data_IF_737625058851
#
_entry.id   IF_737625058851
#
_cell.length_a   1.000
_cell.length_b   1.000
_cell.length_c   1.000
_cell.angle_alpha   90.00
_cell.angle_beta   90.00
_cell.angle_gamma   90.00
#
_symmetry.space_group_name_H-M   'P 1'
#
loop_
_entity.id
_entity.type
_entity.pdbx_description
1 polymer ?
#
# COMPACT_ATOMS: atom_id res chain seq x y z
N UNK A 1 16.07 -12.61 -12.46
CA UNK A 1 16.18 -12.35 -11.19
C UNK A 1 16.84 -11.50 -10.94
N UNK A 2 18.04 -10.89 -11.14
CA UNK A 2 18.64 -9.59 -10.50
C UNK A 2 17.94 -8.36 -10.57
N UNK A 3 17.60 -8.02 -11.29
CA UNK A 3 16.66 -7.05 -11.62
C UNK A 3 15.44 -6.93 -10.68
N UNK A 4 14.60 -8.06 -10.69
CA UNK A 4 13.12 -8.35 -10.21
C UNK A 4 13.60 -8.17 -8.05
N UNK A 5 14.65 -8.51 -7.96
CA UNK A 5 15.58 -8.29 -6.62
C UNK A 5 15.35 -6.93 -6.58
N UNK A 6 16.04 -6.29 -7.10
CA UNK A 6 16.90 -5.10 -7.11
C UNK A 6 15.68 -4.04 -7.45
N UNK A 7 14.24 -4.28 -7.79
CA UNK A 7 12.97 -3.24 -7.87
C UNK A 7 12.41 -4.27 -6.30
N UNK A 8 12.76 -4.84 -5.58
CA UNK A 8 12.04 -5.07 -3.93
C UNK A 8 11.69 -6.00 -4.08
N UNK A 9 11.34 -6.94 -5.18
CA UNK A 9 10.75 -8.25 -5.61
C UNK A 9 11.45 -9.62 -4.13
N UNK A 10 10.36 -10.34 -3.53
CA UNK A 10 10.86 -10.94 -2.54
C UNK A 10 11.88 -12.68 -3.43
N UNK A 11 12.03 -13.37 -3.55
CA UNK A 11 12.17 -14.64 -4.38
C UNK A 11 10.76 -15.47 -4.11
N UNK A 12 10.10 -15.39 -2.93
CA UNK A 12 8.82 -16.05 -3.55
C UNK A 12 7.40 -15.24 -4.80
N UNK A 13 7.76 -14.16 -4.65
CA UNK A 13 6.85 -13.10 -5.72
C UNK A 13 7.31 -13.24 -6.81
N UNK A 14 9.32 -13.25 -7.36
CA UNK A 14 9.85 -13.66 -8.71
C UNK A 14 9.40 -15.11 -8.80
N UNK A 15 9.23 -16.11 -8.36
CA UNK A 15 8.75 -17.57 -8.34
C UNK A 15 6.80 -17.79 -8.98
N UNK A 16 6.61 -16.86 -8.39
CA UNK A 16 5.41 -16.04 -8.88
C UNK A 16 4.74 -15.77 -10.30
N UNK A 17 5.71 -14.85 -10.21
CA UNK A 17 6.00 -14.18 -11.33
C UNK A 17 6.46 -14.65 -13.05
N UNK A 18 7.44 -15.78 -12.73
CA UNK A 18 7.67 -16.71 -13.97
C UNK A 18 6.54 -17.60 -13.76
N UNK A 19 6.03 -18.19 -12.67
CA UNK A 19 5.33 -19.27 -13.37
C UNK A 19 3.77 -18.64 -14.38
N UNK A 20 3.81 -17.50 -13.64
CA UNK A 20 2.20 -16.62 -14.34
C UNK A 20 2.77 -16.15 -16.04
N UNK A 21 3.87 -15.73 -16.38
CA UNK A 21 5.07 -15.48 -17.36
C UNK A 21 5.05 -16.60 -18.42
N UNK A 22 5.45 -17.85 -17.87
CA UNK A 22 5.68 -19.05 -18.48
C UNK A 22 4.51 -20.28 -18.09
N UNK A 23 3.19 -20.01 -18.21
CA UNK A 23 2.38 -21.41 -18.04
C UNK A 23 2.85 -22.62 -19.03
N UNK A 24 3.40 -23.70 -18.25
CA UNK A 24 3.34 -24.91 -18.32
C UNK A 24 5.39 -25.19 -19.04
N UNK A 25 6.26 -24.29 -19.13
CA UNK A 25 7.40 -24.50 -19.36
C UNK A 25 8.24 -24.82 -18.17
N UNK A 26 8.32 -25.65 -17.57
CA UNK A 26 9.32 -26.76 -16.48
C UNK A 26 10.60 -25.28 -16.52
N UNK A 27 10.90 -25.36 -17.73
CA UNK A 27 12.64 -24.86 -17.55
C UNK A 27 13.02 -23.30 -16.91
N UNK A 28 11.26 -22.86 -17.43
CA UNK A 28 11.43 -21.27 -16.91
C UNK A 28 11.10 -20.92 -15.82
N UNK A 29 10.60 -21.86 -15.10
CA UNK A 29 9.87 -21.88 -13.70
C UNK A 29 11.03 -22.65 -12.74
N UNK A 30 11.46 -21.76 -11.58
CA UNK A 30 12.09 -21.94 -10.50
C UNK A 30 11.12 -21.43 -9.33
N UNK A 31 11.46 -22.62 -8.01
CA UNK A 31 11.20 -22.46 -6.71
C UNK A 31 12.43 -21.51 -6.16
N UNK A 32 11.35 -20.70 -5.51
CA UNK A 32 11.61 -19.47 -4.23
C UNK A 32 13.09 -20.35 -3.27
N UNK A 33 12.80 -21.57 -3.43
CA UNK A 33 14.18 -22.30 -2.33
C UNK A 33 15.67 -22.13 -3.12
N UNK A 34 14.86 -22.35 -4.46
CA UNK A 34 16.35 -22.09 -6.04
C UNK A 34 16.94 -20.91 -5.44
N UNK A 35 16.19 -19.60 -6.04
CA UNK A 35 16.41 -18.61 -6.10
C UNK A 35 16.97 -18.03 -4.73
N UNK A 36 16.79 -18.39 -3.44
CA UNK A 36 17.79 -18.56 -2.20
C UNK A 36 18.98 -18.87 -2.03
N UNK A 37 18.87 -20.41 -2.48
CA UNK A 37 20.67 -20.86 -2.46
C UNK A 37 20.83 -20.43 -3.87
N UNK A 38 20.83 -20.15 -4.85
CA UNK A 38 21.49 -19.76 -5.57
C UNK A 38 21.74 -17.84 -5.21
N UNK A 39 21.33 -17.40 -4.62
CA UNK A 39 21.76 -16.04 -4.11
C UNK A 39 22.68 -16.20 -2.76
N UNK A 40 22.75 -17.13 -1.60
CA UNK A 40 23.45 -17.96 -0.72
C UNK A 40 24.39 -18.44 -1.37
N UNK A 41 24.75 -19.54 -2.34
CA UNK A 41 25.67 -20.27 -3.16
C UNK A 41 26.80 -19.15 -3.68
N UNK A 42 26.47 -17.84 -3.68
CA UNK A 42 27.17 -16.64 -5.02
C UNK A 42 28.80 -16.92 -4.40
N UNK A 43 29.59 -16.84 -5.06
CA UNK A 43 30.86 -16.64 -4.62
C UNK A 43 31.53 -15.45 -4.45
N UNK A 44 30.92 -14.53 -5.21
CA UNK A 44 31.31 -13.27 -4.88
C UNK A 44 30.29 -12.60 -3.32
N UNK A 45 31.31 -12.12 -2.62
CA UNK A 45 31.02 -11.55 -1.06
C UNK A 45 30.38 -10.78 -1.19
N UNK A 46 30.72 -9.55 -2.17
CA UNK A 46 30.30 -8.21 -2.30
C UNK A 46 28.60 -8.24 -2.84
N UNK A 47 28.86 -9.19 -3.70
CA UNK A 47 27.28 -9.23 -4.93
C UNK A 47 26.12 -10.44 -3.31
N UNK A 48 26.78 -10.74 -2.93
CA UNK A 48 26.49 -11.55 -2.54
C UNK A 48 25.22 -10.22 -0.89
N UNK A 49 26.35 -9.94 -0.54
CA UNK A 49 25.92 -9.06 0.54
C UNK A 49 25.04 -7.96 0.17
N UNK A 50 25.14 -7.35 -1.34
CA UNK A 50 24.82 -6.65 -1.95
C UNK A 50 23.03 -6.93 -2.29
N UNK A 51 22.86 -8.05 -3.04
CA UNK A 51 21.54 -8.77 -2.76
C UNK A 51 21.16 -9.12 -1.70
N UNK A 52 21.76 -9.91 -0.54
CA UNK A 52 21.12 -10.14 0.93
C UNK A 52 20.40 -8.56 1.20
N UNK A 53 21.11 -7.64 1.23
CA UNK A 53 20.21 -6.10 1.61
C UNK A 53 19.43 -6.03 0.85
N UNK A 54 19.06 -6.94 0.05
CA UNK A 54 17.51 -6.47 -1.19
C UNK A 54 16.41 -7.50 -0.28
N UNK A 55 16.48 -7.97 0.34
CA UNK A 55 15.67 -9.26 1.29
C UNK A 55 15.03 -8.43 2.70
N UNK A 56 13.94 -8.47 2.58
CA UNK A 56 13.21 -7.71 3.48
C UNK A 56 13.20 -8.57 4.58
N UNK A 57 14.07 -8.83 5.37
CA UNK A 57 14.06 -9.26 6.81
C UNK A 57 15.71 -8.68 7.12
N UNK A 58 15.88 -7.79 7.08
CA UNK A 58 17.13 -7.05 7.96
C UNK A 58 16.81 -6.84 9.53
N UNK A 59 15.60 -7.44 10.03
CA UNK A 59 15.22 -6.96 11.29
C UNK A 59 15.58 -7.62 12.23
N UNK A 60 16.68 -6.65 13.32
CA UNK A 60 17.88 -7.71 14.23
C UNK A 60 16.70 -7.56 15.80
N UNK A 61 15.86 -7.53 15.99
CA UNK A 61 15.11 -6.93 16.93
C UNK A 61 13.77 -6.16 17.42
N UNK A 62 12.85 -7.06 18.13
CA UNK A 62 11.42 -7.07 18.33
C UNK A 62 11.58 -6.12 19.46
N UNK A 63 10.68 -5.16 19.25
CA UNK A 63 10.98 -4.25 20.48
C UNK A 63 9.31 -4.10 20.88
N UNK A 64 9.33 -4.28 22.56
CA UNK A 64 8.03 -4.46 23.57
C UNK A 64 6.70 -3.59 23.16
N UNK A 65 5.44 -3.68 23.10
CA UNK A 65 4.62 -2.54 23.22
C UNK A 65 4.42 -1.97 24.47
N UNK A 66 4.88 -0.73 24.86
CA UNK A 66 4.51 0.13 26.04
C UNK A 66 3.00 -0.51 25.97
N UNK A 67 2.63 -0.44 27.07
CA UNK A 67 0.70 -0.08 27.45
C UNK A 67 0.80 1.44 27.79
N UNK A 68 0.53 2.05 27.05
CA UNK A 68 0.04 3.64 27.71
C UNK A 68 -1.14 3.90 28.32
N UNK A 69 -1.48 4.30 28.64
CA UNK A 69 -2.96 5.06 29.42
C UNK A 69 -3.38 5.52 27.82
N UNK A 70 -4.78 5.11 27.58
CA UNK A 70 -5.46 5.86 26.52
C UNK A 70 -6.02 7.32 26.45
N UNK A 71 -5.18 8.39 26.36
CA UNK A 71 -5.42 9.75 26.67
C UNK A 71 -5.67 10.41 25.17
N UNK A 72 -6.28 9.73 24.26
CA UNK A 72 -7.33 10.16 22.71
C UNK A 72 -8.41 10.80 23.02
N UNK A 73 -8.51 12.05 22.84
CA UNK A 73 -9.63 12.62 22.53
C UNK A 73 -10.76 12.28 21.78
N UNK A 74 -11.89 12.56 22.64
CA UNK A 74 -12.99 11.72 21.72
C UNK A 74 -13.47 12.89 20.97
N UNK A 75 -13.91 11.62 19.72
CA UNK A 75 -14.18 12.14 18.35
C UNK A 75 -15.40 12.53 18.28
N UNK A 76 -16.57 13.53 17.61
CA UNK A 76 -17.57 13.93 17.79
C UNK A 76 -18.35 12.86 16.81
N UNK A 77 -19.76 12.53 17.22
CA UNK A 77 -20.64 11.79 16.31
C UNK A 77 -19.57 11.21 15.44
N UNK A 78 -18.82 9.91 15.82
CA UNK A 78 -18.52 9.15 15.33
C UNK A 78 -19.19 7.51 15.19
N UNK A 79 -19.18 7.07 14.20
CA UNK A 79 -20.05 6.16 13.67
C UNK A 79 -19.60 4.93 14.02
N UNK A 80 -20.12 3.68 14.92
CA UNK A 80 -18.74 2.80 15.69
C UNK A 80 -18.78 1.75 14.81
N UNK A 81 -17.56 0.74 14.51
CA UNK A 81 -17.44 -0.35 13.24
C UNK A 81 -18.48 -1.29 13.47
N UNK A 82 -18.94 -1.27 14.92
CA UNK A 82 -20.13 -2.37 14.96
C UNK A 82 -21.57 -1.96 14.47
N UNK A 83 -22.13 -0.74 13.93
CA UNK A 83 -22.86 -0.15 12.32
C UNK A 83 -22.57 -0.17 11.69
N UNK A 84 -21.29 -1.14 11.05
CA UNK A 84 -20.77 -1.42 9.75
C UNK A 84 -21.62 -2.64 9.50
N UNK A 85 -22.26 -2.47 7.61
CA UNK A 85 -22.98 -3.65 7.01
C UNK A 85 -22.06 -4.85 7.44
N UNK A 86 -22.52 -6.29 7.77
CA UNK A 86 -21.79 -7.33 7.73
C UNK A 86 -21.35 -7.61 6.31
N UNK A 87 -21.48 -7.17 5.18
CA UNK A 87 -21.24 -7.50 4.07
C UNK A 87 -19.58 -7.23 3.74
N UNK A 88 -19.41 -5.87 4.04
CA UNK A 88 -17.81 -5.34 4.26
C UNK A 88 -16.69 -6.17 4.75
N UNK A 89 -17.62 -7.14 5.66
CA UNK A 89 -16.23 -8.04 6.31
C UNK A 89 -16.01 -9.48 5.50
N UNK A 90 -16.99 -9.47 4.51
CA UNK A 90 -16.80 -10.83 3.31
C UNK A 90 -15.50 -10.12 2.66
N UNK A 91 -15.36 -9.14 2.49
CA UNK A 91 -14.59 -8.72 1.27
C UNK A 91 -14.60 -9.15 0.15
N UNK A 92 -16.20 -9.13 -0.73
CA UNK A 92 -16.44 -9.41 -1.94
C UNK A 92 -16.16 -7.76 -2.57
N UNK A 93 -16.65 -7.53 -2.59
CA UNK A 93 -17.48 -6.22 -3.42
C UNK A 93 -16.00 -5.29 -2.96
N UNK A 94 -15.41 -4.18 -3.87
CA UNK A 94 -14.40 -3.31 -3.53
C UNK A 94 -14.76 -2.30 -3.36
N UNK A 95 -14.09 -1.18 -3.09
CA UNK A 95 -14.39 -0.01 -2.67
C UNK A 95 -14.63 0.29 -1.15
N UNK A 96 -14.50 -0.69 -0.22
CA UNK A 96 -14.29 -0.66 1.50
C UNK A 96 -12.69 -0.58 1.88
N UNK A 97 -12.59 0.63 2.39
CA UNK A 97 -10.94 0.87 2.82
C UNK A 97 -11.13 1.05 4.12
N UNK A 98 -9.54 0.52 4.33
CA UNK A 98 -9.38 0.88 6.34
C UNK A 98 -7.91 2.07 5.80
N UNK A 99 -8.24 2.77 6.48
CA UNK A 99 -7.43 4.03 6.51
C UNK A 99 -6.35 3.95 7.69
N UNK A 100 -5.00 4.72 7.81
CA UNK A 100 -4.22 4.88 8.58
C UNK A 100 -3.51 6.38 8.62
N UNK A 101 -2.13 6.42 9.69
CA UNK A 101 -1.70 7.56 9.60
C UNK A 101 -0.11 7.26 9.55
N UNK A 102 0.98 7.52 9.23
CA UNK A 102 2.10 7.23 8.90
C UNK A 102 2.68 8.65 9.39
N UNK A 103 3.37 8.88 10.77
CA UNK A 103 3.71 9.62 11.69
C UNK A 103 5.27 10.03 11.18
N UNK A 104 5.88 11.16 10.63
CA UNK A 104 7.58 10.66 10.75
C UNK A 104 7.84 11.93 11.55
N UNK A 105 9.43 11.77 11.44
CA UNK A 105 9.95 12.21 12.87
C UNK A 105 9.53 13.54 13.46
N UNK A 106 9.81 13.07 14.57
CA UNK A 106 9.01 14.70 15.64
C UNK A 106 7.65 14.68 15.66
N UNK A 107 7.10 13.65 14.71
CA UNK A 107 5.51 14.40 14.19
C UNK A 107 5.25 15.13 13.88
N UNK A 108 6.01 15.93 12.82
CA UNK A 108 5.86 17.43 12.35
C UNK A 108 6.21 16.88 10.75
N UNK A 109 5.54 16.10 10.19
CA UNK A 109 5.26 15.42 8.86
C UNK A 109 3.89 14.59 9.02
N UNK A 110 3.61 13.88 8.01
CA UNK A 110 2.36 12.59 7.88
C UNK A 110 1.88 12.01 6.60
N UNK A 111 1.98 10.99 6.37
CA UNK A 111 1.08 10.57 5.28
C UNK A 111 0.20 9.55 5.49
N UNK A 112 -1.07 9.86 5.00
CA UNK A 112 -2.48 8.94 5.48
C UNK A 112 -1.89 7.51 4.41
N UNK A 113 -2.50 6.78 5.07
CA UNK A 113 -2.57 5.04 4.19
C UNK A 113 -4.21 4.61 3.86
N UNK A 114 -4.01 4.61 2.39
CA UNK A 114 -5.09 3.84 2.42
C UNK A 114 -5.34 2.52 1.76
N UNK A 115 -5.85 1.35 2.11
CA UNK A 115 -6.09 0.25 1.72
C UNK A 115 -6.86 -0.60 1.64
N UNK A 116 -7.70 -0.58 0.12
CA UNK A 116 -8.63 -1.17 -0.22
C UNK A 116 -9.00 -2.62 0.26
N UNK A 117 -10.06 -3.06 0.97
CA UNK A 117 -10.04 -4.57 1.60
C UNK A 117 -10.17 -5.83 0.72
N UNK A 118 -10.63 -5.56 -0.52
CA UNK A 118 -10.72 -6.88 -1.42
C UNK A 118 -9.13 -7.13 -2.18
N UNK A 119 -9.23 -5.95 -3.01
CA UNK A 119 -7.71 -6.35 -3.71
C UNK A 119 -6.44 -5.94 -3.05
N UNK A 120 -6.52 -5.70 -1.87
CA UNK A 120 -5.51 -4.74 -1.34
C UNK A 120 -4.67 -3.72 -2.08
N UNK A 121 -5.42 -3.10 -2.62
CA UNK A 121 -5.05 -1.80 -3.35
C UNK A 121 -4.57 -0.88 -2.72
N UNK A 122 -3.82 0.35 -2.45
CA UNK A 122 -2.85 1.05 -1.85
C UNK A 122 -2.84 2.14 -2.31
N UNK A 123 -3.06 3.54 -1.44
CA UNK A 123 -3.40 4.49 -1.88
C UNK A 123 -2.36 5.47 -0.75
N UNK A 124 -1.59 6.24 -1.20
CA UNK A 124 -0.92 7.17 -0.10
C UNK A 124 -1.22 8.85 0.02
N UNK A 125 -1.26 9.62 1.10
CA UNK A 125 -1.83 10.61 0.88
C UNK A 125 -1.25 11.58 1.60
N UNK A 126 -0.15 12.68 0.90
CA UNK A 126 0.58 13.56 1.51
C UNK A 126 -0.33 14.40 2.56
N UNK A 127 -0.35 14.43 3.84
CA UNK A 127 -0.61 15.06 4.16
C UNK A 127 0.84 16.32 5.01
N UNK A 128 0.16 18.07 4.99
CA UNK A 128 1.51 18.83 5.31
C UNK A 128 1.40 18.35 6.28
N UNK A 129 0.67 18.20 7.44
CA UNK A 129 1.00 18.04 9.22
C UNK A 129 -0.28 16.76 9.80
N UNK A 130 -0.02 16.84 11.08
CA UNK A 130 -1.10 15.32 11.70
C UNK A 130 -2.36 16.35 12.29
N UNK A 131 -2.73 17.14 11.37
CA UNK A 131 -3.43 17.87 12.00
C UNK A 131 -4.94 17.47 10.96
N UNK A 132 -6.61 17.95 11.87
CA UNK A 132 -7.58 17.26 11.39
C UNK A 132 -7.70 17.55 9.99
N UNK A 133 -7.64 19.39 10.04
CA UNK A 133 -7.53 19.84 8.56
C UNK A 133 -6.51 19.31 7.18
N UNK A 134 -5.55 18.88 7.63
CA UNK A 134 -4.80 18.43 6.88
C UNK A 134 -5.01 16.86 6.08
N UNK A 135 -5.60 16.07 7.23
CA UNK A 135 -6.50 14.85 7.05
C UNK A 135 -7.12 15.21 6.23
N UNK A 136 -8.19 15.34 6.56
CA UNK A 136 -9.22 16.16 5.32
C UNK A 136 -8.53 16.70 4.08
N UNK A 137 -7.91 17.54 4.15
CA UNK A 137 -7.48 17.71 2.41
C UNK A 137 -7.02 16.89 1.80
N UNK A 138 -5.62 16.11 2.48
CA UNK A 138 -5.08 14.96 2.08
C UNK A 138 -6.11 13.88 1.51
N UNK A 139 -6.52 13.23 2.12
CA UNK A 139 -7.83 11.81 2.17
C UNK A 139 -8.77 12.01 0.93
N UNK A 140 -9.73 13.44 0.94
CA UNK A 140 -10.22 14.05 0.13
C UNK A 140 -10.14 14.02 -1.35
N UNK A 141 -8.52 14.59 -1.25
CA UNK A 141 -8.02 14.61 -2.80
C UNK A 141 -7.66 13.24 -3.18
N UNK A 142 -7.40 12.57 -2.46
CA UNK A 142 -6.80 11.01 -2.83
C UNK A 142 -7.76 10.17 -3.45
N UNK A 143 -8.90 9.96 -2.13
CA UNK A 143 -10.37 9.65 -2.62
C UNK A 143 -11.17 10.03 -3.91
N UNK A 144 -10.98 10.95 -4.51
CA UNK A 144 -12.32 11.89 -5.13
C UNK A 144 -11.11 11.70 -6.69
N UNK A 145 -9.95 10.68 -6.63
CA UNK A 145 -9.36 10.67 -7.65
C UNK A 145 -9.78 8.52 -8.43
N UNK A 146 -10.45 8.50 -7.74
CA UNK A 146 -11.03 6.99 -7.74
C UNK A 146 -12.64 7.22 -7.73
N UNK A 147 -13.31 6.38 -8.79
CA UNK A 147 -15.04 6.38 -8.73
C UNK A 147 -15.55 6.38 -7.56
N UNK A 148 -16.75 6.83 -8.01
CA UNK A 148 -17.84 6.63 -6.56
C UNK A 148 -17.79 5.48 -6.29
N UNK A 149 -18.07 3.87 -7.28
CA UNK A 149 -18.38 2.79 -6.92
C UNK A 149 -17.81 2.56 -6.19
N UNK A 150 -16.15 2.55 -6.37
CA UNK A 150 -15.10 2.17 -5.86
C UNK A 150 -14.59 2.82 -4.31
N UNK A 151 -15.51 3.45 -3.69
CA UNK A 151 -15.36 4.48 -2.58
C UNK A 151 -16.49 4.12 -1.32
N UNK A 152 -17.19 3.34 -0.98
CA UNK A 152 -18.34 3.37 -0.10
C UNK A 152 -18.10 3.37 1.24
N UNK A 153 -17.06 2.72 1.57
CA UNK A 153 -16.82 2.81 2.84
C UNK A 153 -15.56 3.10 3.59
N UNK A 154 -14.89 3.85 4.54
CA UNK A 154 -13.53 3.77 5.09
C UNK A 154 -13.66 3.20 6.45
N UNK A 155 -12.72 2.91 7.01
CA UNK A 155 -12.55 2.33 8.53
C UNK A 155 -11.16 2.76 8.95
N UNK A 156 -11.42 3.74 10.19
CA UNK A 156 -10.47 4.19 10.61
C UNK A 156 -9.90 3.70 11.87
N UNK A 157 -8.84 4.52 12.49
CA UNK A 157 -8.97 4.00 14.38
C UNK A 157 -9.62 5.56 14.68
N UNK A 158 -9.46 6.07 16.07
CA UNK A 158 -9.36 7.09 17.15
C UNK A 158 -8.86 7.69 17.11
N UNK A 159 -7.93 7.73 16.31
CA UNK A 159 -6.76 9.13 16.05
C UNK A 159 -7.47 10.37 16.05
N UNK A 160 -6.65 11.54 16.61
CA UNK A 160 -7.25 13.16 16.99
C UNK A 160 -7.19 13.83 15.39
N UNK A 161 -6.35 13.11 14.50
CA UNK A 161 -6.35 13.68 12.75
C UNK A 161 -7.80 13.78 12.39
N UNK A 162 -8.78 12.20 12.75
CA UNK A 162 -10.17 12.32 12.39
C UNK A 162 -11.10 13.04 12.82
N UNK A 163 -10.46 14.00 14.18
CA UNK A 163 -11.30 15.03 14.33
C UNK A 163 -12.83 15.62 13.48
N UNK A 164 -12.35 16.04 12.66
CA UNK A 164 -12.87 16.24 11.07
C UNK A 164 -13.34 15.53 10.23
N UNK A 165 -13.45 14.64 10.47
CA UNK A 165 -14.10 13.37 9.71
C UNK A 165 -15.24 13.77 9.15
N UNK A 166 -16.02 14.07 9.36
CA UNK A 166 -17.46 14.59 9.18
C UNK A 166 -17.23 15.40 7.15
N UNK A 167 -16.19 16.24 7.35
CA UNK A 167 -16.14 16.85 5.97
C UNK A 167 -15.45 16.24 5.36
N UNK A 168 -14.52 14.70 5.34
CA UNK A 168 -14.39 13.92 4.39
C UNK A 168 -15.46 13.40 3.80
N UNK A 169 -16.81 12.91 4.55
CA UNK A 169 -18.00 12.04 4.31
C UNK A 169 -18.53 13.19 3.12
N UNK A 170 -18.38 14.09 3.69
CA UNK A 170 -18.98 15.90 3.01
C UNK A 170 -18.68 15.32 1.51
N UNK A 171 -17.51 15.59 1.54
CA UNK A 171 -16.36 15.65 -0.04
C UNK A 171 -16.20 14.79 -0.70
N UNK A 172 -16.08 13.43 -0.21
CA UNK A 172 -16.27 12.09 -0.77
C UNK A 172 -17.20 11.43 -1.14
N UNK A 173 -18.39 11.57 -0.13
CA UNK A 173 -19.17 10.50 -0.13
C UNK A 173 -18.97 9.20 0.06
N UNK A 174 -17.79 9.33 1.02
CA UNK A 174 -17.75 7.89 1.73
C UNK A 174 -18.35 7.72 3.29
N UNK A 175 -19.18 6.69 3.82
CA UNK A 175 -18.90 6.16 4.85
C UNK A 175 -17.79 5.84 5.74
N UNK A 176 -18.04 6.49 7.24
CA UNK A 176 -16.77 6.38 8.04
C UNK A 176 -17.21 5.72 9.28
N UNK A 177 -16.69 4.84 9.54
CA UNK A 177 -16.67 4.07 10.55
C UNK A 177 -15.45 3.62 11.77
N UNK A 178 -15.34 3.74 13.03
CA UNK A 178 -14.42 3.71 13.61
C UNK A 178 -13.96 2.45 14.77
N UNK A 179 -12.80 2.05 13.86
CA UNK A 179 -12.78 0.91 15.00
C UNK A 179 -12.54 1.32 16.79
N UNK A 180 -12.59 -0.38 17.11
CA UNK A 180 -12.45 -0.08 18.96
C UNK A 180 -11.20 0.21 18.89
N UNK A 181 -10.72 0.86 20.39
CA UNK A 181 -9.46 0.75 20.56
C UNK A 181 -9.13 0.03 22.01
N UNK A 182 -8.56 -0.80 22.15
CA UNK A 182 -7.24 -1.11 21.50
C UNK A 182 -7.41 -2.43 20.28
N UNK A 183 -8.65 -2.61 19.42
CA UNK A 183 -8.30 -3.99 18.44
C UNK A 183 -7.98 -3.64 17.21
N UNK A 184 -6.27 -3.87 17.19
CA UNK A 184 -5.45 -3.80 16.21
C UNK A 184 -5.90 -4.75 14.75
N UNK A 185 -7.03 -5.94 15.37
CA UNK A 185 -7.02 -6.81 13.87
C UNK A 185 -8.07 -6.31 13.34
N UNK A 186 -9.25 -5.56 13.89
CA UNK A 186 -10.09 -4.67 13.18
C UNK A 186 -9.42 -4.11 11.81
N UNK A 187 -8.23 -3.59 11.75
CA UNK A 187 -7.88 -2.89 10.39
C UNK A 187 -6.31 -3.53 10.02
N UNK A 188 -6.66 -5.13 10.28
CA UNK A 188 -5.33 -5.47 9.85
C UNK A 188 -4.46 -6.14 8.39
N UNK A 189 -5.37 -5.15 7.82
CA UNK A 189 -4.60 -5.34 6.22
C UNK A 189 -4.26 -3.94 6.30
N UNK A 190 -4.28 -2.87 6.82
CA UNK A 190 -3.62 -1.63 6.88
C UNK A 190 -2.21 -1.47 7.62
N UNK A 191 -2.14 -2.48 8.72
CA UNK A 191 -0.93 -2.76 9.60
C UNK A 191 0.07 -3.90 8.70
N UNK A 192 -0.65 -4.59 8.12
CA UNK A 192 -0.08 -5.44 7.01
C UNK A 192 0.95 -4.47 6.29
N UNK A 193 -0.08 -3.62 5.59
CA UNK A 193 0.78 -3.04 4.36
C UNK A 193 1.59 -1.47 4.89
N UNK A 194 1.33 -0.84 6.07
CA UNK A 194 2.51 -0.39 6.72
C UNK A 194 3.65 -1.29 7.12
N UNK A 195 3.47 -2.04 7.01
CA UNK A 195 4.40 -2.88 7.56
C UNK A 195 5.49 -3.03 6.14
N UNK A 196 4.94 -3.12 5.16
CA UNK A 196 5.70 -3.31 4.11
C UNK A 196 6.13 -1.86 3.29
N UNK A 197 5.27 -1.09 4.09
CA UNK A 197 6.02 0.55 3.38
C UNK A 197 6.92 1.11 4.26
N UNK A 198 7.38 0.08 5.53
CA UNK A 198 8.71 0.43 6.01
C UNK A 198 9.76 0.31 5.28
N UNK A 199 9.82 -0.83 4.47
CA UNK A 199 10.69 -0.75 3.63
C UNK A 199 11.24 0.57 2.77
N UNK A 200 10.20 1.44 2.84
CA UNK A 200 10.69 2.90 1.99
C UNK A 200 11.08 3.80 3.16
N UNK A 201 11.25 3.36 4.49
CA UNK A 201 11.67 4.18 5.24
C UNK A 201 10.64 5.15 5.60
N UNK A 202 9.61 5.44 5.19
CA UNK A 202 8.29 6.88 5.95
C UNK A 202 8.29 6.00 7.45
N UNK A 203 8.62 5.26 8.26
CA UNK A 203 8.40 5.60 9.42
C UNK A 203 9.43 6.51 9.97
N UNK A 204 9.97 7.64 10.82
CA UNK A 204 10.48 8.07 11.67
C UNK A 204 11.79 8.71 10.89
N UNK A 205 11.43 8.53 9.53
CA UNK A 205 12.33 9.43 8.30
C UNK A 205 11.37 11.18 8.39
N UNK A 206 12.22 11.97 7.39
CA UNK A 206 11.33 13.20 7.34
C UNK A 206 10.31 13.12 6.19
N UNK A 207 8.95 12.96 6.43
CA UNK A 207 7.97 12.88 5.09
C UNK A 207 8.02 14.01 4.30
N UNK A 208 8.06 15.24 4.61
CA UNK A 208 7.74 16.57 4.03
C UNK A 208 8.42 16.78 2.81
N UNK A 209 9.47 16.27 2.75
CA UNK A 209 10.27 16.31 1.53
C UNK A 209 9.65 15.59 0.34
N UNK A 210 9.03 14.53 0.64
CA UNK A 210 8.32 13.64 -0.20
C UNK A 210 7.14 14.21 -1.10
N UNK A 211 7.24 14.15 -2.20
CA UNK A 211 5.99 15.11 -3.28
C UNK A 211 4.76 14.36 -3.39
N UNK A 212 3.51 14.13 -3.29
CA UNK A 212 2.51 13.30 -3.86
C UNK A 212 3.04 12.12 -5.17
N UNK A 213 3.71 12.91 -5.90
CA UNK A 213 3.67 11.97 -6.98
C UNK A 213 4.78 11.00 -6.44
N UNK A 214 5.56 11.11 -5.15
CA UNK A 214 6.62 10.19 -4.93
C UNK A 214 5.87 8.71 -4.29
N UNK A 215 4.90 9.45 -3.41
CA UNK A 215 4.04 8.46 -2.86
C UNK A 215 3.35 7.79 -3.23
N UNK A 216 2.40 8.31 -4.59
CA UNK A 216 1.83 7.77 -5.58
C UNK A 216 2.83 6.25 -6.14
N UNK A 217 4.01 6.87 -6.38
CA UNK A 217 5.15 5.84 -7.50
C UNK A 217 5.45 5.01 -5.91
N UNK A 218 5.76 4.84 -5.10
CA UNK A 218 5.59 4.17 -3.54
C UNK A 218 4.46 3.40 -3.87
N UNK A 219 3.67 4.02 -3.71
CA UNK A 219 2.02 2.90 -3.82
C UNK A 219 2.18 2.33 -4.65
N UNK A 220 1.98 2.39 -6.26
CA UNK A 220 2.28 2.04 -7.42
C UNK A 220 3.34 0.77 -7.51
N UNK A 221 4.61 0.46 -6.91
CA UNK A 221 5.27 -0.31 -6.92
C UNK A 221 4.98 -1.24 -5.50
N UNK A 222 3.86 -1.24 -5.05
CA UNK A 222 3.31 -2.34 -3.94
C UNK A 222 2.02 -2.66 -4.61
N UNK A 223 1.55 -1.66 -5.47
CA UNK A 223 0.41 -2.55 -6.08
C UNK A 223 0.76 -3.39 -7.37
N UNK A 224 1.52 -3.35 -7.73
CA UNK A 224 1.86 -4.37 -9.27
C UNK A 224 2.94 -5.47 -8.89
N UNK A 225 3.30 -5.87 -7.71
CA UNK A 225 3.42 -6.65 -6.55
C UNK A 225 2.83 -7.83 -6.41
N UNK A 226 3.00 -8.95 -7.61
CA UNK A 226 2.09 -10.19 -7.34
C UNK A 226 2.14 -11.21 -5.79
N UNK A 227 0.67 -11.30 -5.32
CA UNK A 227 0.43 -11.13 -3.56
C UNK A 227 0.13 -12.95 -3.92
N UNK A 228 1.00 -13.57 -2.83
CA UNK A 228 0.13 -15.13 -2.96
C UNK A 228 -1.57 -15.27 -2.47
N UNK A 229 -1.90 -14.52 -1.69
CA UNK A 229 -3.18 -14.13 -1.26
C UNK A 229 -4.76 -14.00 -2.05
N UNK A 230 -3.95 -13.30 -3.11
CA UNK A 230 -4.48 -12.91 -4.29
C UNK A 230 -4.45 -14.04 -5.83
N UNK A 231 -4.02 -15.69 -5.50
CA UNK A 231 -3.37 -15.98 -6.63
C UNK A 231 -2.44 -15.46 -7.34
N UNK A 232 -1.50 -14.91 -6.98
CA UNK A 232 -0.16 -14.37 -7.42
C UNK A 232 -0.63 -13.23 -8.37
N UNK A 233 -1.77 -13.04 -8.48
CA UNK A 233 -2.51 -11.34 -9.24
C UNK A 233 -1.74 -10.40 -8.06
N UNK A 234 -1.31 -8.85 -8.77
CA UNK A 234 -1.36 -8.10 -8.47
C UNK A 234 -2.41 -7.00 -7.71
N UNK A 235 -2.58 -6.24 -6.86
CA UNK A 235 -3.67 -5.43 -6.30
C UNK A 235 -4.13 -4.36 -7.57
N UNK A 236 -2.81 -3.77 -8.20
CA UNK A 236 -3.28 -3.03 -9.47
C UNK A 236 -4.37 -3.91 -10.55
N UNK A 237 -4.28 -5.06 -10.95
CA UNK A 237 -4.68 -5.92 -11.62
C UNK A 237 -6.16 -6.26 -11.22
N UNK A 238 -6.51 -6.28 -9.98
CA UNK A 238 -8.17 -6.41 -9.50
C UNK A 238 -8.45 -5.24 -9.38
N UNK A 239 -8.06 -4.27 -8.94
CA UNK A 239 -8.56 -2.73 -8.62
C UNK A 239 -9.00 -1.99 -9.88
N UNK A 240 -8.15 -1.98 -11.10
CA UNK A 240 -8.66 -1.58 -12.05
C UNK A 240 -7.79 -2.35 -13.20
N UNK A 241 -8.74 -3.56 -13.58
CA UNK A 241 -8.71 -4.42 -14.44
C UNK A 241 -8.55 -3.82 -15.65
N UNK A 242 -9.17 -2.75 -16.26
CA UNK A 242 -8.89 -2.44 -17.61
C UNK A 242 -8.31 -1.53 -17.71
N UNK A 243 -7.35 -0.75 -17.08
CA UNK A 243 -6.41 0.22 -17.05
C UNK A 243 -4.96 -0.75 -16.80
N UNK A 244 -4.56 -1.73 -16.43
CA UNK A 244 -3.89 -2.83 -16.14
C UNK A 244 -3.45 -4.04 -16.70
N UNK A 245 -2.40 -4.42 -18.14
CA UNK A 245 -2.12 -5.49 -18.03
C UNK A 245 -0.93 -5.92 -17.67
N UNK A 246 -1.01 -7.36 -16.81
CA UNK A 246 0.16 -7.68 -15.97
C UNK A 246 1.22 -8.18 -16.94
N UNK A 247 0.81 -8.61 -18.14
CA UNK A 247 1.98 -9.62 -19.11
C UNK A 247 2.96 -8.47 -19.69
N UNK A 248 1.96 -7.22 -20.30
CA UNK A 248 2.69 -5.98 -20.77
C UNK A 248 3.59 -5.43 -19.68
N UNK A 249 2.86 -5.49 -19.07
CA UNK A 249 4.06 -4.40 -17.76
C UNK A 249 5.16 -5.42 -17.62
N UNK A 250 5.46 -6.74 -16.95
CA UNK A 250 6.42 -7.84 -16.55
C UNK A 250 7.28 -7.58 -17.94
N UNK A 251 6.58 -8.13 -19.30
CA UNK A 251 7.52 -8.28 -19.87
C UNK A 251 8.66 -6.61 -20.68
N UNK A 252 7.87 -5.65 -20.51
CA UNK A 252 9.00 -4.68 -20.68
C UNK A 252 9.95 -4.64 -19.56
N UNK A 253 9.21 -4.65 -18.33
CA UNK A 253 9.72 -4.44 -17.30
C UNK A 253 11.13 -5.29 -16.52
N UNK A 254 10.79 -6.95 -17.32
CA UNK A 254 12.12 -8.19 -17.48
C UNK A 254 13.06 -7.57 -18.70
N UNK A 255 12.72 -7.07 -19.81
CA UNK A 255 13.69 -7.31 -20.64
C UNK A 255 14.48 -5.69 -21.21
N UNK A 256 14.39 -4.83 -20.46
CA UNK A 256 15.01 -3.75 -20.35
C UNK A 256 16.02 -3.47 -19.15
N UNK A 257 17.10 -3.41 -18.96
CA UNK A 257 17.98 -3.06 -17.97
C UNK A 257 17.88 -1.41 -17.61
N UNK A 258 16.76 -0.99 -17.64
CA UNK A 258 16.23 0.57 -17.39
C UNK A 258 17.53 1.16 -16.09
N UNK A 259 18.23 2.06 -16.52
CA UNK A 259 18.64 3.11 -15.24
C UNK A 259 17.65 3.85 -15.31
N UNK A 260 17.32 3.87 -13.58
CA UNK A 260 16.84 4.69 -12.92
C UNK A 260 15.23 5.57 -13.81
N UNK A 261 14.54 4.62 -14.14
CA UNK A 261 12.79 5.53 -14.41
C UNK A 261 11.96 4.59 -13.69
N UNK A 262 11.10 5.34 -12.54
CA UNK A 262 10.32 5.38 -12.33
C UNK A 262 9.17 5.62 -13.17
N UNK A 263 8.04 4.44 -13.66
CA UNK A 263 7.38 5.06 -14.81
C UNK A 263 6.49 6.16 -14.51
N UNK A 264 5.69 7.24 -14.92
CA UNK A 264 5.20 7.94 -15.14
C UNK A 264 3.51 7.26 -15.14
N UNK A 265 3.34 6.40 -14.06
CA UNK A 265 1.88 5.37 -14.82
C UNK A 265 1.57 5.94 -13.90
N UNK A 266 1.03 5.89 -12.73
CA UNK A 266 -0.36 6.09 -11.74
C UNK A 266 -0.72 7.51 -12.33
N UNK A 267 -0.32 8.65 -12.40
CA UNK A 267 -0.78 9.93 -12.93
C UNK A 267 -1.57 9.38 -14.44
N UNK A 268 -0.71 8.24 -15.52
CA UNK A 268 -1.40 8.28 -16.58
C UNK A 268 -3.03 7.34 -16.35
N UNK A 269 -3.28 6.71 -14.98
CA UNK A 269 -3.99 5.53 -15.07
C UNK A 269 -5.08 6.46 -13.93
N UNK A 270 -5.16 7.01 -13.30
CA UNK A 270 -6.16 7.74 -12.03
C UNK A 270 -6.38 8.82 -12.68
N UNK A 271 -6.11 9.56 -14.04
CA UNK A 271 -6.12 10.95 -14.65
C UNK A 271 -7.38 11.01 -15.25
N UNK A 272 -7.73 9.73 -16.18
CA UNK A 272 -8.55 10.24 -17.08
C UNK A 272 -10.65 9.79 -17.01
N UNK A 273 -10.61 9.96 -15.59
CA UNK A 273 -11.70 9.90 -14.88
C UNK A 273 -12.47 11.05 -14.88
N UNK A 274 -11.62 12.72 -14.92
CA UNK A 274 -12.01 13.69 -14.51
C UNK A 274 -12.91 14.46 -15.98
N UNK A 275 -14.09 14.42 -16.22
CA UNK A 275 -14.84 15.55 -17.37
C UNK A 275 -14.08 16.78 -17.12
N UNK A 276 -13.25 17.79 -17.64
CA UNK A 276 -13.38 18.76 -17.47
C UNK A 276 -14.84 19.94 -17.64
N UNK A 277 -14.95 19.61 -16.49
CA UNK A 277 -16.31 20.51 -17.21
C UNK A 277 -15.85 21.83 -17.67
N UNK A 278 -16.51 22.45 -18.79
CA UNK A 278 -16.75 23.45 -19.57
C UNK A 278 -17.52 24.42 -18.81
#
# INVERSE_FOLDING_TARGET
MRLLLGKGHSPEQIAGILRRMHPGEAERNVSHETIHTAIYAMPCRQLRTEIIGLLRQACRTRKPRARGEDRRGQIPDKVSIHLRPPQIDERVVPGHWEGDTIKGSGNASAVGTLVERTTLFVMLAKLADGTASSAVAGFSRVLNRIDAQKRLSMTYDQGKEMAAHAQISDRTRIALYFADSPNPWQRGTNENTNGMLRQYRLNGADLSVLSQKDLDDIAFHLDVRPRKPLGWKCRFELFMPESFNYESYYRQNIAVPTRNRCPHVYTQYLIPLIPTAA
#
